data_IF_950492819339
#
_entry.id   IF_950492819339
#
_cell.length_a   1.000
_cell.length_b   1.000
_cell.length_c   1.000
_cell.angle_alpha   90.00
_cell.angle_beta   90.00
_cell.angle_gamma   90.00
#
_symmetry.space_group_name_H-M   'P 1'
#
loop_
_entity.id
_entity.type
_entity.pdbx_description
1 polymer ?
#
# COMPACT_ATOMS: atom_id res chain seq x y z
N UNK A 1 4.44 -17.12 6.75
CA UNK A 1 3.76 -15.99 7.45
C UNK A 1 3.91 -14.51 6.47
N UNK A 2 3.16 -13.99 6.13
CA UNK A 2 2.83 -12.76 5.21
C UNK A 2 2.58 -11.71 5.71
N UNK A 3 3.27 -10.48 5.53
CA UNK A 3 3.36 -9.26 5.87
C UNK A 3 2.14 -8.85 6.33
N UNK A 4 1.62 -8.00 7.43
CA UNK A 4 0.12 -7.57 7.57
C UNK A 4 0.05 -6.10 7.14
N UNK A 5 1.79 -5.74 7.06
CA UNK A 5 1.83 -3.85 6.47
C UNK A 5 2.81 -4.30 5.91
N UNK A 6 3.37 -3.26 4.61
CA UNK A 6 4.03 -3.35 3.63
C UNK A 6 4.45 -1.89 3.42
N UNK A 7 5.78 -1.62 3.54
CA UNK A 7 6.46 0.13 3.06
C UNK A 7 5.71 0.56 1.82
N UNK A 8 5.77 1.85 1.81
CA UNK A 8 5.18 2.44 0.43
C UNK A 8 6.01 1.76 -1.18
N UNK A 9 7.33 1.89 -0.52
CA UNK A 9 8.52 1.22 -1.80
C UNK A 9 8.42 -0.13 -1.87
N UNK A 10 7.60 -1.33 -0.88
CA UNK A 10 7.90 -2.55 -1.15
C UNK A 10 6.15 -2.81 -1.76
N UNK A 11 5.31 -1.81 -1.66
CA UNK A 11 3.95 -1.97 -2.39
C UNK A 11 4.06 -1.78 -3.55
N UNK A 12 4.87 -0.46 -4.30
CA UNK A 12 5.34 -0.10 -5.98
C UNK A 12 6.19 -1.48 -6.14
N UNK A 13 6.75 -2.33 -5.79
CA UNK A 13 7.59 -3.57 -6.16
C UNK A 13 6.38 -4.26 -6.00
N UNK A 14 5.19 -4.74 -5.38
CA UNK A 14 4.44 -5.77 -5.25
C UNK A 14 3.15 -5.87 -6.09
N UNK A 15 2.75 -4.20 -6.45
CA UNK A 15 1.88 -3.82 -7.46
C UNK A 15 2.42 -3.58 -8.96
N UNK A 16 3.86 -3.31 -8.97
CA UNK A 16 4.38 -2.76 -10.31
C UNK A 16 4.07 -1.47 -10.46
N UNK A 17 3.36 -0.76 -9.85
CA UNK A 17 2.94 0.89 -9.78
C UNK A 17 4.13 1.87 -9.13
N UNK A 18 4.09 2.55 -9.85
CA UNK A 18 4.97 3.86 -10.06
C UNK A 18 4.81 4.26 -8.49
N UNK A 19 5.60 5.81 -7.83
CA UNK A 19 5.26 5.85 -6.61
C UNK A 19 4.36 7.37 -6.58
N UNK A 20 4.13 7.84 -7.31
CA UNK A 20 2.82 8.73 -8.18
C UNK A 20 1.57 7.94 -7.48
N UNK A 21 1.29 6.85 -8.51
CA UNK A 21 0.27 6.27 -8.89
C UNK A 21 -0.11 5.45 -7.20
N UNK A 22 1.06 5.01 -6.60
CA UNK A 22 0.60 4.31 -4.97
C UNK A 22 0.57 5.81 -3.95
N UNK A 23 0.93 6.45 -4.20
CA UNK A 23 0.29 8.13 -3.70
C UNK A 23 -1.29 8.60 -4.09
N UNK A 24 -1.48 8.11 -5.33
CA UNK A 24 -2.87 8.83 -5.55
C UNK A 24 -3.64 8.06 -4.91
N UNK A 25 -3.28 6.12 -5.24
CA UNK A 25 -3.97 5.51 -4.57
C UNK A 25 -4.58 5.45 -3.18
N UNK A 26 -3.47 5.76 -2.57
CA UNK A 26 -3.40 6.61 -1.03
C UNK A 26 -4.46 7.71 -0.78
N UNK A 27 -4.49 8.67 -1.58
CA UNK A 27 -5.13 9.77 -1.38
C UNK A 27 -6.70 9.89 -1.88
N UNK A 28 -6.75 9.03 -2.78
CA UNK A 28 -8.32 8.40 -2.38
C UNK A 28 -8.73 7.10 -2.11
N UNK A 29 -8.15 7.04 -1.06
CA UNK A 29 -8.48 5.89 -0.10
C UNK A 29 -9.18 4.48 -0.50
N UNK A 30 -8.34 3.78 -2.09
CA UNK A 30 -8.31 2.49 -2.67
C UNK A 30 -6.85 2.05 -1.74
N UNK A 31 -6.07 2.52 -1.24
CA UNK A 31 -4.81 1.62 -0.25
C UNK A 31 -5.09 2.35 0.76
N UNK A 32 -5.45 1.72 1.73
CA UNK A 32 -5.28 2.16 3.13
C UNK A 32 -3.72 1.66 3.84
N UNK A 33 -3.58 2.94 4.54
CA UNK A 33 -2.00 3.25 5.21
C UNK A 33 -2.61 3.51 6.90
N UNK A 34 -1.45 2.81 7.69
CA UNK A 34 -1.32 2.76 8.70
C UNK A 34 -0.47 3.30 9.36
N UNK A 35 -0.03 4.53 10.13
CA UNK A 35 1.04 5.65 10.54
C UNK A 35 1.19 4.86 11.77
N UNK A 36 2.60 4.37 12.07
CA UNK A 36 3.49 3.71 12.87
C UNK A 36 4.75 4.69 13.18
N UNK A 37 4.54 5.45 14.22
CA UNK A 37 5.67 6.51 14.80
C UNK A 37 6.01 7.44 13.17
N UNK A 38 7.45 7.34 12.62
CA UNK A 38 7.75 9.05 11.55
C UNK A 38 7.20 7.50 10.48
N UNK A 39 7.14 6.21 10.28
CA UNK A 39 6.89 5.30 9.15
C UNK A 39 5.17 5.30 8.64
N UNK A 40 5.23 5.52 7.50
CA UNK A 40 3.84 5.07 7.09
C UNK A 40 3.87 3.50 6.05
N UNK A 41 3.35 3.03 6.19
CA UNK A 41 2.75 1.58 6.32
C UNK A 41 1.27 1.09 5.74
N UNK A 42 1.41 0.53 4.26
CA UNK A 42 0.33 0.11 3.69
C UNK A 42 0.16 -1.38 4.06
N UNK A 43 -1.74 -1.35 3.77
CA UNK A 43 -2.10 -2.70 4.85
C UNK A 43 -2.26 -3.82 3.48
N UNK A 44 -1.52 -4.88 3.96
CA UNK A 44 -1.67 -5.70 2.76
C UNK A 44 -2.63 -6.22 1.74
N UNK A 45 -3.64 -6.18 3.18
CA UNK A 45 -5.36 -6.50 2.62
C UNK A 45 -5.49 -5.34 1.37
N UNK A 46 -5.73 -4.23 1.26
CA UNK A 46 -5.56 -3.06 0.93
C UNK A 46 -5.26 -3.56 -0.47
N UNK A 47 -4.08 -3.75 -0.49
CA UNK A 47 -3.22 -4.44 -1.84
C UNK A 47 -3.97 -5.25 -2.56
N UNK A 48 -4.56 -6.64 -2.03
CA UNK A 48 -5.30 -7.78 -2.64
C UNK A 48 -6.69 -7.02 -2.81
N UNK A 49 -7.11 -6.30 -2.10
CA UNK A 49 -8.52 -5.91 -2.33
C UNK A 49 -8.05 -5.38 -3.84
N UNK A 50 -7.34 -3.91 -3.72
CA UNK A 50 -7.18 -3.37 -5.43
C UNK A 50 -6.82 -4.29 -6.43
N UNK A 51 -6.06 -5.43 -6.78
CA UNK A 51 -5.46 -6.58 -7.46
C UNK A 51 -7.07 -7.11 -7.70
N UNK A 52 -7.79 -7.58 -6.82
CA UNK A 52 -9.01 -8.68 -7.23
C UNK A 52 -10.36 -7.66 -7.40
N UNK A 53 -9.82 -6.38 -7.54
CA UNK A 53 -11.61 -5.32 -8.09
C UNK A 53 -11.38 -5.50 -9.35
#
# INVERSE_FOLDING_TARGET
MEPLTTTVSNTCKATGLGLTKVYELINSGKLETVKVGRRRLVKTDSIRALVNA
#
